data_IF_874592907007
#
_entry.id   IF_874592907007
#
_cell.length_a   1.000
_cell.length_b   1.000
_cell.length_c   1.000
_cell.angle_alpha   90.00
_cell.angle_beta   90.00
_cell.angle_gamma   90.00
#
_symmetry.space_group_name_H-M   'P 1'
#
loop_
_entity.id
_entity.type
_entity.pdbx_description
1 polymer ?
#
# COMPACT_ATOMS: atom_id res chain seq x y z
N UNK A 1 14.23 -10.70 -18.55
CA UNK A 1 13.49 -10.84 -16.67
C UNK A 1 12.36 -11.40 -16.78
N UNK A 2 12.39 -12.54 -15.93
CA UNK A 2 10.84 -12.57 -15.00
C UNK A 2 9.52 -12.10 -14.89
N UNK A 3 8.76 -11.74 -14.82
CA UNK A 3 7.70 -10.66 -14.76
C UNK A 3 6.40 -11.53 -14.13
N UNK A 4 6.28 -11.09 -12.85
CA UNK A 4 4.88 -11.67 -12.17
C UNK A 4 3.62 -10.27 -12.05
N UNK A 5 3.04 -10.59 -12.43
CA UNK A 5 1.95 -9.80 -12.57
C UNK A 5 0.97 -9.82 -11.33
N UNK A 6 0.06 -9.17 -10.71
CA UNK A 6 -1.20 -9.37 -10.47
C UNK A 6 -2.35 -8.03 -10.41
N UNK A 7 -3.39 -7.63 -10.38
CA UNK A 7 -4.16 -7.28 -10.41
C UNK A 7 -5.34 -7.04 -9.57
N UNK A 8 -5.18 -5.59 -8.87
CA UNK A 8 -6.55 -5.15 -7.54
C UNK A 8 -7.26 -4.24 -8.27
N UNK A 9 -8.50 -4.63 -7.74
CA UNK A 9 -9.89 -4.13 -7.96
C UNK A 9 -10.19 -3.39 -6.89
N UNK A 10 -10.35 -1.72 -6.93
CA UNK A 10 -10.26 -0.91 -5.71
C UNK A 10 -11.40 0.06 -6.20
N UNK A 11 -12.61 0.67 -4.88
CA UNK A 11 -14.00 1.26 -5.63
C UNK A 11 -13.35 2.85 -5.75
N UNK A 12 -13.99 3.08 -6.44
CA UNK A 12 -12.93 4.12 -6.84
C UNK A 12 -13.65 5.57 -5.94
N UNK A 13 -14.39 5.17 -4.91
CA UNK A 13 -14.33 6.68 -3.62
C UNK A 13 -12.97 6.21 -2.82
N UNK A 14 -12.59 5.00 -2.96
CA UNK A 14 -11.90 4.42 -1.53
C UNK A 14 -10.53 4.69 -2.69
N UNK A 15 -10.14 4.28 -3.78
CA UNK A 15 -8.86 5.02 -4.31
C UNK A 15 -8.68 6.23 -3.76
N UNK A 16 -10.03 7.12 -4.17
CA UNK A 16 -9.43 8.65 -4.27
C UNK A 16 -9.17 9.26 -2.64
N UNK A 17 -9.85 8.83 -1.77
CA UNK A 17 -9.30 8.55 -0.30
C UNK A 17 -8.56 8.46 0.17
N UNK A 18 -7.71 7.42 -0.45
CA UNK A 18 -6.53 6.43 -0.05
C UNK A 18 -5.56 7.49 -0.80
N UNK A 19 -5.72 7.97 -1.72
CA UNK A 19 -4.63 9.39 -2.42
C UNK A 19 -4.44 10.51 -1.86
N UNK A 20 -5.75 10.89 -1.36
CA UNK A 20 -5.82 11.86 -0.90
C UNK A 20 -4.92 11.86 0.73
N UNK A 21 -4.95 10.68 1.23
CA UNK A 21 -3.90 10.51 2.24
C UNK A 21 -2.92 10.54 2.08
N UNK A 22 -2.20 10.03 1.05
CA UNK A 22 -0.80 9.67 1.21
C UNK A 22 -0.51 11.08 0.53
N UNK A 23 -1.16 11.84 -0.48
CA UNK A 23 -1.01 13.19 -0.79
C UNK A 23 -0.43 14.03 -0.07
N UNK A 24 -1.09 13.92 1.87
CA UNK A 24 -0.95 14.85 2.89
C UNK A 24 0.73 15.07 3.10
N UNK A 25 0.88 15.83 3.12
CA UNK A 25 2.24 16.26 3.88
C UNK A 25 2.11 16.65 5.60
N UNK A 26 3.20 16.46 5.66
CA UNK A 26 3.20 17.00 7.14
C UNK A 26 1.87 15.96 8.54
N UNK A 27 2.04 14.82 7.93
CA UNK A 27 0.26 14.22 8.32
C UNK A 27 0.67 13.69 10.15
N UNK A 28 2.23 13.50 10.48
CA UNK A 28 2.42 13.44 11.95
C UNK A 28 1.98 14.96 12.66
N UNK A 29 1.39 15.41 11.81
CA UNK A 29 1.64 16.88 12.86
C UNK A 29 -0.23 17.35 13.25
N UNK A 30 -0.99 16.48 12.45
CA UNK A 30 -2.35 17.01 12.41
C UNK A 30 -2.87 15.89 13.99
N UNK A 31 -4.85 16.84 14.06
CA UNK A 31 -4.57 16.19 15.38
C UNK A 31 -5.84 15.26 14.54
N UNK A 32 -6.13 14.04 15.59
CA UNK A 32 -6.89 13.36 15.28
C UNK A 32 -8.37 13.57 14.41
N UNK A 33 -8.49 14.63 15.05
CA UNK A 33 -10.05 15.24 14.31
C UNK A 33 -9.84 15.88 12.58
N UNK A 34 -8.39 16.28 12.73
CA UNK A 34 -8.29 16.59 10.98
C UNK A 34 -7.79 15.26 10.24
N UNK A 35 -7.39 14.57 10.67
CA UNK A 35 -7.29 13.29 10.15
C UNK A 35 -8.40 12.45 9.54
N UNK A 36 -9.21 12.67 10.61
CA UNK A 36 -10.41 11.92 10.73
C UNK A 36 -11.38 12.70 9.24
N UNK A 37 -11.30 13.86 9.18
CA UNK A 37 -11.81 15.02 8.10
C UNK A 37 -11.41 14.79 6.88
N UNK A 38 -10.11 14.09 6.68
CA UNK A 38 -9.48 13.72 5.73
C UNK A 38 -9.81 12.44 5.21
N UNK A 39 -10.69 11.57 6.18
CA UNK A 39 -11.00 10.40 5.76
C UNK A 39 -9.85 9.06 6.36
N UNK A 40 -9.22 9.28 7.22
CA UNK A 40 -7.98 8.60 8.24
C UNK A 40 -9.33 7.64 8.79
N UNK A 41 -8.84 6.74 9.53
CA UNK A 41 -9.35 6.07 10.46
C UNK A 41 -7.91 5.49 11.81
N UNK A 42 -8.53 6.32 12.35
CA UNK A 42 -7.36 6.62 13.61
C UNK A 42 -6.96 5.54 14.66
N UNK A 43 -6.34 5.26 14.86
CA UNK A 43 -5.76 3.77 15.70
C UNK A 43 -5.92 2.46 15.62
N UNK A 44 -5.80 2.34 14.16
CA UNK A 44 -6.09 1.07 13.32
C UNK A 44 -5.44 0.82 11.93
N UNK A 45 -5.04 -0.11 11.45
CA UNK A 45 -4.14 -0.53 10.33
C UNK A 45 -5.56 -1.04 9.25
N UNK A 46 -5.07 -0.34 8.31
CA UNK A 46 -5.97 -0.76 7.30
C UNK A 46 -5.62 -1.63 6.21
N UNK A 47 -6.16 -2.64 5.57
CA UNK A 47 -5.88 -3.33 4.85
C UNK A 47 -6.02 -2.97 3.26
N UNK A 48 -4.80 -2.38 2.96
CA UNK A 48 -5.89 -1.95 1.73
C UNK A 48 -6.02 -2.81 0.46
N UNK A 49 -4.57 -3.77 -0.23
CA UNK A 49 -4.29 -4.95 -0.64
C UNK A 49 -3.43 -5.72 -0.46
N UNK A 50 -3.75 -6.96 -0.67
CA UNK A 50 -3.08 -8.16 -0.76
C UNK A 50 -2.75 -8.90 -1.99
N UNK A 51 -1.74 -9.48 -2.52
CA UNK A 51 -2.03 -9.95 -3.59
C UNK A 51 -1.16 -10.93 -3.84
N UNK A 52 -0.99 -11.91 -4.46
CA UNK A 52 -0.34 -12.96 -4.49
C UNK A 52 0.39 -13.69 -5.76
N UNK A 53 1.89 -13.33 -6.08
CA UNK A 53 2.21 -14.21 -7.37
C UNK A 53 2.19 -15.26 -7.80
N UNK A 54 2.33 -15.63 -9.05
CA UNK A 54 2.54 -16.61 -9.60
C UNK A 54 3.82 -17.42 -8.97
N UNK A 55 4.32 -17.40 -8.40
CA UNK A 55 5.57 -17.84 -7.60
C UNK A 55 5.26 -17.94 -6.40
N UNK A 56 4.46 -17.51 -5.77
CA UNK A 56 4.11 -18.06 -4.48
C UNK A 56 4.43 -16.59 -3.32
N UNK A 57 5.31 -15.44 -3.83
CA UNK A 57 5.23 -14.12 -3.63
C UNK A 57 4.12 -13.68 -3.36
N UNK A 58 4.27 -12.67 -2.16
CA UNK A 58 3.01 -11.70 -1.85
C UNK A 58 3.40 -10.18 -1.81
N UNK A 59 2.66 -9.60 -2.87
CA UNK A 59 2.94 -7.87 -1.75
C UNK A 59 1.62 -7.36 -1.19
N UNK A 60 2.01 -6.91 0.52
CA UNK A 60 0.52 -6.28 0.99
C UNK A 60 0.74 -4.76 1.11
N UNK A 61 -0.26 -4.34 1.39
CA UNK A 61 -0.21 -2.69 1.24
C UNK A 61 -1.49 -2.08 2.79
N UNK A 62 -0.54 -1.95 3.60
CA UNK A 62 -1.33 -1.85 4.82
C UNK A 62 -1.12 0.25 4.81
N UNK A 63 -2.40 0.95 4.98
CA UNK A 63 -2.56 1.92 5.66
C UNK A 63 -2.38 2.13 7.04
N UNK A 64 -1.55 2.50 7.94
CA UNK A 64 -1.60 2.37 9.68
C UNK A 64 -1.81 4.02 10.59
N UNK A 65 -2.74 4.41 11.02
CA UNK A 65 -2.68 5.29 12.20
C UNK A 65 -2.40 4.56 13.60
N UNK A 66 -1.52 5.83 14.17
CA UNK A 66 -1.34 5.94 14.93
C UNK A 66 -1.66 6.65 15.78
N UNK A 67 -1.98 7.26 17.57
CA UNK A 67 -1.89 8.65 17.85
C UNK A 67 -1.15 9.68 16.95
N UNK A 68 -1.42 10.68 16.20
CA UNK A 68 -0.43 11.44 15.72
C UNK A 68 0.29 10.77 15.14
N UNK A 69 0.03 10.23 14.48
CA UNK A 69 1.23 9.21 13.10
C UNK A 69 0.13 8.40 11.94
N UNK A 70 0.61 8.78 10.85
CA UNK A 70 0.00 8.28 9.80
C UNK A 70 0.89 7.56 8.98
N UNK A 71 1.23 6.24 9.05
CA UNK A 71 2.19 5.86 7.53
C UNK A 71 1.73 4.91 6.95
N UNK A 72 2.20 4.45 5.58
CA UNK A 72 2.22 3.42 5.10
C UNK A 72 3.15 2.73 5.14
N UNK A 73 2.58 1.16 5.04
CA UNK A 73 4.05 0.19 4.79
C UNK A 73 3.16 -0.92 3.45
N UNK A 74 4.42 -1.11 2.48
CA UNK A 74 3.99 -1.94 1.53
C UNK A 74 5.46 -2.60 1.38
N UNK A 75 4.72 -4.38 1.87
CA UNK A 75 5.53 -5.22 1.91
C UNK A 75 5.52 -6.51 1.09
N UNK A 76 7.01 -6.44 0.70
CA UNK A 76 6.91 -7.86 -0.47
C UNK A 76 7.47 -9.15 0.59
N UNK A 77 6.79 -10.02 0.12
CA UNK A 77 7.11 -11.67 0.79
C UNK A 77 7.74 -12.72 -0.09
N UNK A 78 8.69 -13.06 0.36
CA UNK A 78 8.97 -14.69 -0.63
C UNK A 78 7.99 -15.43 -0.84
N UNK A 79 8.20 -16.49 -1.13
CA UNK A 79 7.14 -17.95 -1.72
C UNK A 79 7.05 -18.13 -0.21
N UNK A 80 8.04 -19.02 0.47
CA UNK A 80 8.13 -19.59 1.49
C UNK A 80 8.07 -18.89 3.13
N UNK A 81 7.76 -17.23 2.63
CA UNK A 81 7.41 -16.29 3.84
C UNK A 81 8.21 -16.76 4.77
N UNK A 82 10.07 -16.75 4.47
CA UNK A 82 11.08 -16.47 5.71
C UNK A 82 11.49 -14.94 5.55
N UNK A 83 11.13 -13.94 4.27
CA UNK A 83 11.54 -12.89 4.33
C UNK A 83 10.93 -12.19 3.80
N UNK A 84 10.80 -10.72 4.23
CA UNK A 84 10.04 -9.68 4.26
C UNK A 84 10.77 -8.14 3.77
N UNK A 85 10.54 -7.81 2.91
CA UNK A 85 11.07 -6.50 2.00
C UNK A 85 9.92 -5.44 2.28
N UNK A 86 10.46 -4.52 3.13
CA UNK A 86 9.59 -3.22 3.04
C UNK A 86 10.08 -2.45 1.81
N UNK A 87 9.28 -2.32 1.15
CA UNK A 87 9.19 -1.17 -0.33
C UNK A 87 9.17 0.16 0.55
N UNK A 88 10.46 1.26 -0.24
CA UNK A 88 10.23 2.86 0.08
C UNK A 88 9.16 3.37 -0.81
N UNK A 89 7.79 3.70 -0.39
CA UNK A 89 6.71 4.31 -1.27
C UNK A 89 6.55 5.91 -0.97
N UNK A 90 7.01 6.03 -1.89
CA UNK A 90 6.42 7.86 -2.04
C UNK A 90 5.24 8.12 -2.74
N UNK A 91 4.36 7.08 -2.40
CA UNK A 91 3.06 7.00 -3.42
C UNK A 91 1.96 7.75 -3.53
N UNK A 92 1.79 7.89 -4.36
CA UNK A 92 0.17 7.73 -4.93
C UNK A 92 -0.41 6.38 -5.44
N UNK A 93 -1.48 6.23 -5.05
CA UNK A 93 -1.51 4.64 -5.37
C UNK A 93 -2.16 4.51 -6.68
N UNK A 94 -0.92 3.78 -7.44
CA UNK A 94 -1.35 3.81 -9.01
C UNK A 94 -0.75 2.67 -8.91
N UNK A 95 -0.15 2.07 -10.37
CA UNK A 95 0.41 0.85 -10.81
C UNK A 95 1.54 0.11 -9.81
N UNK A 96 2.14 -0.40 -9.10
CA UNK A 96 3.72 -0.38 -8.74
C UNK A 96 4.09 -1.50 -9.33
N UNK A 97 5.50 -1.44 -9.83
CA UNK A 97 6.53 -1.87 -10.10
C UNK A 97 7.89 -1.90 -9.61
N UNK A 98 8.15 -3.15 -9.36
CA UNK A 98 9.55 -3.37 -8.30
C UNK A 98 10.45 -4.75 -8.80
N UNK A 99 11.41 -4.30 -9.42
CA UNK A 99 12.59 -5.39 -8.89
C UNK A 99 13.23 -5.90 -7.87
N UNK A 100 12.95 -6.85 -7.91
CA UNK A 100 13.27 -7.63 -6.50
C UNK A 100 14.26 -9.22 -7.26
N UNK A 101 15.97 -9.15 -6.50
CA UNK A 101 15.95 -10.39 -7.15
C UNK A 101 16.39 -10.88 -8.31
N UNK A 102 16.15 -10.01 -9.90
CA UNK A 102 16.02 -10.21 -11.19
C UNK A 102 15.14 -10.59 -11.60
N UNK A 103 13.81 -10.52 -10.77
CA UNK A 103 12.33 -10.50 -11.18
C UNK A 103 11.43 -9.60 -10.84
N UNK A 104 10.99 -8.99 -11.73
CA UNK A 104 10.04 -8.07 -11.54
C UNK A 104 8.80 -8.33 -11.52
N UNK A 105 8.34 -7.80 -10.25
CA UNK A 105 6.60 -7.53 -9.70
C UNK A 105 6.15 -6.38 -9.98
N UNK A 106 4.81 -6.98 -10.46
CA UNK A 106 4.08 -5.92 -11.02
C UNK A 106 2.31 -5.76 -10.52
N UNK A 107 1.76 -4.76 -10.01
CA UNK A 107 0.27 -4.70 -9.29
C UNK A 107 -0.14 -3.70 -10.04
N UNK A 108 -1.20 -3.98 -10.88
CA UNK A 108 -2.10 -3.27 -11.92
C UNK A 108 -3.22 -2.80 -10.85
N UNK A 109 -3.52 -1.13 -10.47
CA UNK A 109 -4.72 -0.86 -9.85
C UNK A 109 -5.62 -0.40 -10.87
N UNK A 110 -6.76 -1.41 -10.72
CA UNK A 110 -8.20 -1.07 -11.45
C UNK A 110 -9.36 -0.43 -10.49
N UNK A 111 -9.32 1.02 -10.79
CA UNK A 111 -10.98 1.08 -10.35
C UNK A 111 -11.90 0.91 -10.62
N UNK A 112 -12.86 0.83 -10.11
CA UNK A 112 -14.17 0.18 -10.15
C UNK A 112 -15.58 1.60 -9.91
#
# INVERSE_FOLDING_TARGET
>A
MIKHEAIVYIDKDEFDRINRLLAIESLEEMTDSELIEQGANTDVCEGIFYVEFDNGASLNFDLCSGQHNYWDDVVWTNADKTRDIILDCEYELDDIEVEIENELYIVKIIKM
#
